data_IF_661837877661
#
_entry.id   IF_661837877661
#
_cell.length_a   1.000
_cell.length_b   1.000
_cell.length_c   1.000
_cell.angle_alpha   90.00
_cell.angle_beta   90.00
_cell.angle_gamma   90.00
#
_symmetry.space_group_name_H-M   'P 1'
#
loop_
_entity.id
_entity.type
_entity.pdbx_description
1 polymer ?
#
# COMPACT_ATOMS: atom_id res chain seq x y z
N UNK A 1 22.12 7.98 7.23
CA UNK A 1 20.62 8.11 7.48
C UNK A 1 19.91 6.42 7.45
N UNK A 2 20.06 6.05 8.78
CA UNK A 2 19.38 5.07 9.35
C UNK A 2 17.81 5.02 9.01
N UNK A 3 17.21 4.06 8.57
CA UNK A 3 16.45 3.67 8.26
C UNK A 3 15.59 2.34 8.60
N UNK A 4 14.74 2.31 9.13
CA UNK A 4 13.70 1.14 9.80
C UNK A 4 12.92 0.87 9.17
N UNK A 5 12.25 -0.07 8.66
CA UNK A 5 11.58 -0.43 8.03
C UNK A 5 10.08 -0.61 8.55
N UNK A 6 9.18 -0.26 8.78
CA UNK A 6 7.89 -0.78 9.62
C UNK A 6 6.86 -1.68 9.10
N UNK A 7 6.92 -2.92 9.59
CA UNK A 7 5.30 -3.85 9.26
C UNK A 7 4.31 -3.30 9.69
N UNK A 8 3.45 -3.24 8.61
CA UNK A 8 2.53 -2.89 9.61
C UNK A 8 1.08 -4.46 8.93
N UNK A 9 0.07 -4.16 9.15
CA UNK A 9 -1.28 -4.66 8.48
C UNK A 9 -1.78 -3.66 8.30
N UNK A 10 -3.16 -4.21 7.11
CA UNK A 10 -4.19 -3.07 6.36
C UNK A 10 -5.14 -4.17 6.36
N UNK A 11 -6.48 -3.89 5.83
CA UNK A 11 -7.49 -4.35 5.44
C UNK A 11 -7.59 -4.42 4.01
N UNK A 12 -7.08 -5.37 3.63
CA UNK A 12 -7.34 -5.63 1.54
C UNK A 12 -8.59 -5.03 1.06
N UNK A 13 -8.91 -4.48 0.25
CA UNK A 13 -10.17 -4.34 -1.14
C UNK A 13 -10.18 -4.71 -2.46
N UNK A 14 -10.82 -5.34 -3.05
CA UNK A 14 -11.05 -5.55 -4.37
C UNK A 14 -9.92 -4.59 -5.49
N UNK A 15 -10.05 -3.55 -5.10
CA UNK A 15 -9.95 -1.98 -5.37
C UNK A 15 -8.13 -2.32 -5.89
N UNK A 16 -7.74 -2.86 -4.42
CA UNK A 16 -6.27 -2.87 -4.51
C UNK A 16 -5.41 -3.93 -5.90
N UNK A 17 -6.49 -4.39 -6.60
CA UNK A 17 -5.95 -5.23 -7.95
C UNK A 17 -5.61 -4.13 -9.40
N UNK A 18 -5.89 -2.94 -8.89
CA UNK A 18 -5.52 -1.80 -10.01
C UNK A 18 -3.89 -1.97 -9.41
N UNK A 19 -3.01 -1.63 -8.43
CA UNK A 19 -2.26 -1.38 -7.93
C UNK A 19 -1.07 -2.77 -9.14
N UNK A 20 -1.79 -3.23 -9.87
CA UNK A 20 -1.15 -4.53 -10.62
C UNK A 20 -0.72 -3.42 -12.01
N UNK A 21 -0.90 -2.67 -12.40
CA UNK A 21 -1.10 -1.88 -13.52
C UNK A 21 0.17 -0.07 -13.41
N UNK A 22 -0.51 0.92 -12.18
CA UNK A 22 0.62 1.66 -12.08
C UNK A 22 1.07 1.27 -10.72
N UNK A 23 1.29 0.19 -10.03
CA UNK A 23 2.58 0.59 -8.73
C UNK A 23 1.49 1.60 -7.61
N UNK A 24 0.10 1.83 -7.84
CA UNK A 24 -0.44 3.12 -7.09
C UNK A 24 -1.61 2.11 -6.13
N UNK A 25 -1.84 2.28 -5.25
CA UNK A 25 -2.45 1.46 -4.58
C UNK A 25 -3.66 2.49 -4.06
N UNK A 26 -4.92 2.31 -4.59
CA UNK A 26 -6.00 3.23 -4.14
C UNK A 26 -6.83 3.02 -2.73
N UNK A 27 -7.73 4.20 -2.28
CA UNK A 27 -8.32 4.14 -1.15
C UNK A 27 -9.36 3.22 -2.12
N UNK A 28 -10.54 2.48 -0.81
CA UNK A 28 -11.03 1.81 -1.30
C UNK A 28 -12.34 2.75 -1.35
N UNK A 29 -12.96 2.03 -1.93
CA UNK A 29 -14.85 2.38 -2.74
C UNK A 29 -15.65 2.90 -1.05
N UNK A 30 -16.55 3.63 -0.91
CA UNK A 30 -17.18 3.91 0.02
C UNK A 30 -17.98 2.46 0.54
N UNK A 31 -18.31 1.81 -0.57
CA UNK A 31 -18.95 0.68 0.17
C UNK A 31 -18.60 -0.55 -0.61
N UNK A 32 -17.30 -0.72 -0.80
CA UNK A 32 -16.63 -2.18 -0.99
C UNK A 32 -16.26 -2.55 -0.21
N UNK A 33 -16.40 -4.05 -0.74
CA UNK A 33 -16.19 -5.13 0.20
C UNK A 33 -15.45 -5.76 0.66
N UNK A 34 -14.59 -6.01 2.51
CA UNK A 34 -13.45 -6.63 2.70
C UNK A 34 -13.26 -7.71 2.22
N UNK A 35 -11.83 -7.59 1.39
CA UNK A 35 -11.31 -8.99 0.62
C UNK A 35 -10.28 -9.34 1.53
N UNK A 36 -10.39 -9.47 3.00
CA UNK A 36 -9.74 -10.09 4.28
C UNK A 36 -8.22 -8.79 4.49
N UNK A 37 -7.30 -9.25 5.31
CA UNK A 37 -6.09 -8.69 5.32
C UNK A 37 -4.66 -8.84 5.05
N UNK A 38 -3.97 -7.80 5.10
CA UNK A 38 -2.21 -8.30 4.45
C UNK A 38 -1.82 -8.15 5.65
N UNK A 39 0.06 -7.78 5.14
CA UNK A 39 1.06 -7.10 5.49
C UNK A 39 2.09 -6.82 4.75
N UNK A 40 2.29 -5.51 5.14
CA UNK A 40 3.52 -4.74 3.79
C UNK A 40 4.72 -4.08 4.79
N UNK A 41 5.51 -4.10 4.29
CA UNK A 41 6.50 -3.17 4.63
C UNK A 41 6.59 -1.50 4.03
N UNK A 42 6.41 -0.40 5.06
CA UNK A 42 6.85 0.68 4.75
C UNK A 42 8.08 0.63 4.71
N UNK A 43 8.99 1.04 3.92
CA UNK A 43 10.15 1.78 3.56
C UNK A 43 10.57 3.14 2.78
N UNK A 44 9.79 3.67 3.00
CA UNK A 44 9.81 5.31 2.89
C UNK A 44 8.38 5.73 2.91
N UNK A 45 8.41 7.34 2.77
CA UNK A 45 7.61 8.32 2.66
C UNK A 45 7.68 9.16 1.65
N UNK A 46 6.51 9.96 1.46
CA UNK A 46 6.41 11.19 0.40
C UNK A 46 5.69 12.37 0.84
N UNK A 47 5.90 13.21 1.78
CA UNK A 47 5.06 14.39 2.61
C UNK A 47 4.54 14.95 0.69
N UNK A 48 5.30 15.43 -0.27
CA UNK A 48 4.39 16.28 -0.75
C UNK A 48 3.25 15.56 -1.71
N UNK A 49 3.38 14.28 -1.81
CA UNK A 49 2.47 13.37 -2.24
C UNK A 49 1.65 12.54 -1.06
N UNK A 50 1.70 12.96 -0.03
CA UNK A 50 1.07 12.13 1.11
C UNK A 50 1.19 10.77 1.40
N UNK A 51 2.17 9.89 0.60
CA UNK A 51 1.91 8.50 0.16
C UNK A 51 3.49 7.83 1.22
N UNK A 52 2.87 6.78 1.41
CA UNK A 52 4.04 5.81 2.03
C UNK A 52 4.56 5.06 0.51
N UNK A 53 5.95 4.70 0.75
CA UNK A 53 6.68 3.60 -0.04
C UNK A 53 6.28 2.69 0.66
N UNK A 54 5.42 1.37 -0.11
CA UNK A 54 5.58 -0.03 0.55
C UNK A 54 6.27 -1.38 -0.64
N UNK A 55 6.46 -2.26 0.35
CA UNK A 55 7.17 -3.42 -0.35
C UNK A 55 5.91 -4.20 -0.04
N UNK A 56 5.47 -5.06 -1.03
CA UNK A 56 4.66 -6.32 -1.04
C UNK A 56 5.59 -7.89 -0.93
N UNK A 57 4.88 -8.99 -1.13
CA UNK A 57 5.38 -10.11 -1.06
C UNK A 57 4.94 -11.24 -2.37
N UNK A 58 4.19 -10.31 -3.12
CA UNK A 58 3.93 -10.97 -4.69
C UNK A 58 4.31 -11.09 -5.63
N UNK A 59 5.91 -11.60 -5.56
CA UNK A 59 6.71 -10.95 -6.78
C UNK A 59 6.92 -9.72 -7.13
N UNK A 60 7.93 -9.30 -8.31
CA UNK A 60 8.91 -8.36 -8.90
C UNK A 60 7.71 -7.52 -10.24
N UNK A 61 6.59 -8.48 -10.18
CA UNK A 61 5.57 -8.37 -11.13
C UNK A 61 4.03 -7.31 -10.58
N UNK A 62 4.64 -7.06 -9.33
CA UNK A 62 3.47 -6.72 -8.19
C UNK A 62 3.98 -5.05 -8.69
N UNK A 63 3.26 -4.28 -9.14
CA UNK A 63 3.43 -2.81 -8.97
C UNK A 63 4.40 -2.18 -9.58
N UNK A 64 5.60 -1.63 -9.43
CA UNK A 64 6.80 -1.28 -9.57
C UNK A 64 7.96 -1.83 -9.26
N UNK A 65 8.02 -3.08 -9.36
CA UNK A 65 8.92 -3.60 -9.61
C UNK A 65 8.73 -4.80 -7.56
N UNK A 66 7.47 -4.82 -7.17
CA UNK A 66 7.64 -5.40 -6.03
C UNK A 66 7.41 -4.11 -4.86
N UNK A 67 6.96 -2.93 -5.73
CA UNK A 67 6.83 -1.81 -4.74
C UNK A 67 5.89 -1.15 -4.72
N UNK A 68 4.86 -0.67 -4.26
CA UNK A 68 3.61 0.65 -4.48
C UNK A 68 3.64 1.67 -3.25
N UNK A 69 2.65 2.43 -4.30
CA UNK A 69 2.24 3.75 -2.85
C UNK A 69 1.30 4.03 -2.46
N UNK A 70 1.02 4.13 -0.66
CA UNK A 70 -0.15 3.47 -0.31
C UNK A 70 -0.49 5.34 -0.07
N UNK A 71 -2.05 5.52 0.30
CA UNK A 71 -2.15 7.12 0.83
C UNK A 71 -1.92 6.96 2.18
N UNK A 72 -1.32 7.65 3.11
CA UNK A 72 -1.55 8.03 4.36
C UNK A 72 -2.62 7.64 5.05
N UNK A 73 -4.01 8.20 4.20
CA UNK A 73 -5.09 7.82 4.71
C UNK A 73 -5.52 6.81 5.13
N UNK A 74 -5.05 5.74 4.21
CA UNK A 74 -5.45 4.12 4.45
C UNK A 74 -5.17 3.52 5.53
N UNK A 75 -3.88 4.08 6.07
CA UNK A 75 -3.51 3.45 7.65
C UNK A 75 -4.15 4.46 9.00
N UNK A 76 -3.87 5.65 8.61
CA UNK A 76 -3.94 6.65 9.37
C UNK A 76 -5.37 7.31 9.86
N UNK A 77 -5.91 6.81 8.79
CA UNK A 77 -7.55 6.88 9.07
C UNK A 77 -8.30 5.76 9.98
N UNK A 78 -8.24 6.33 11.39
CA UNK A 78 -9.88 5.64 12.17
C UNK A 78 -10.70 4.52 12.15
#
# INVERSE_FOLDING_TARGET
MEGFPIVFRYTCFPSMDHTWNDGVIPMPGPTEPEDGGHCMLIVGYNNANRTFLVRNSWGTQWGQQGYGTMPYDYILSP
#
